data_IF_963903560981
#
_entry.id   IF_963903560981
#
_cell.length_a   1.000
_cell.length_b   1.000
_cell.length_c   1.000
_cell.angle_alpha   90.00
_cell.angle_beta   90.00
_cell.angle_gamma   90.00
#
_symmetry.space_group_name_H-M   'P 1'
#
loop_
_entity.id
_entity.type
_entity.pdbx_description
1 polymer ?
#
# COMPACT_ATOMS: atom_id res chain seq x y z
N UNK A 1 -3.22 5.82 -30.00
CA UNK A 1 -3.68 6.38 -28.32
C UNK A 1 -4.64 5.61 -27.83
N UNK A 2 -5.48 4.88 -28.49
CA UNK A 2 -6.01 3.90 -27.79
C UNK A 2 -5.26 2.29 -27.08
N UNK A 3 -3.18 2.34 -27.86
CA UNK A 3 -2.33 2.03 -27.20
C UNK A 3 -2.08 1.86 -26.02
N UNK A 4 -2.02 3.41 -25.66
CA UNK A 4 -1.33 4.36 -24.76
C UNK A 4 -2.11 4.05 -23.61
N UNK A 5 -3.69 4.03 -23.62
CA UNK A 5 -4.23 3.94 -22.23
C UNK A 5 -5.36 2.84 -22.60
N UNK A 6 -5.54 2.05 -23.14
CA UNK A 6 -6.31 0.55 -23.29
C UNK A 6 -5.24 -0.85 -23.14
N UNK A 7 -3.98 -0.48 -23.24
CA UNK A 7 -2.91 -1.69 -23.07
C UNK A 7 -3.13 -2.36 -21.29
N UNK A 8 -2.71 -1.34 -20.60
CA UNK A 8 -2.77 -1.46 -19.49
C UNK A 8 -4.36 -2.08 -18.31
N UNK A 9 -5.28 -1.76 -18.94
CA UNK A 9 -6.84 -2.19 -18.93
C UNK A 9 -7.61 -3.34 -19.24
N UNK A 10 -6.70 -3.72 -20.85
CA UNK A 10 -6.66 -5.13 -21.59
C UNK A 10 -5.61 -6.05 -21.10
N UNK A 11 -4.66 -5.90 -20.46
CA UNK A 11 -3.69 -6.75 -19.90
C UNK A 11 -4.08 -6.91 -18.37
N UNK A 12 -4.92 -6.59 -18.10
CA UNK A 12 -5.50 -7.04 -16.43
C UNK A 12 -6.38 -7.82 -16.89
N UNK A 13 -6.63 -8.89 -16.74
CA UNK A 13 -7.75 -9.75 -17.05
C UNK A 13 -9.27 -9.14 -16.54
N UNK A 14 -8.95 -8.71 -15.28
CA UNK A 14 -10.30 -8.36 -13.98
C UNK A 14 -11.16 -7.09 -14.89
N UNK A 15 -9.73 -6.41 -15.51
CA UNK A 15 -10.88 -5.14 -16.13
C UNK A 15 -10.87 -5.62 -17.39
N UNK A 16 -10.67 -6.42 -18.36
CA UNK A 16 -10.86 -6.54 -19.60
C UNK A 16 -12.58 -6.94 -19.78
N UNK A 17 -13.45 -7.35 -18.48
CA UNK A 17 -14.68 -7.91 -18.96
C UNK A 17 -15.79 -6.74 -18.52
N UNK A 18 -15.10 -5.22 -17.58
CA UNK A 18 -16.34 -4.11 -17.87
C UNK A 18 -15.64 -3.31 -18.87
N UNK A 19 -14.32 -3.70 -19.58
CA UNK A 19 -14.12 -3.22 -20.69
C UNK A 19 -14.56 -3.22 -21.88
N UNK A 20 -15.53 -4.71 -22.13
CA UNK A 20 -16.34 -5.10 -23.18
C UNK A 20 -17.40 -4.57 -23.18
N UNK A 21 -18.15 -5.24 -21.46
CA UNK A 21 -19.44 -4.87 -20.79
C UNK A 21 -20.36 -3.66 -21.32
N UNK A 22 -18.99 -2.37 -20.81
CA UNK A 22 -19.74 -0.85 -20.75
C UNK A 22 -19.95 -0.24 -22.21
N UNK A 23 -19.20 -0.65 -23.58
CA UNK A 23 -19.62 -0.10 -24.78
C UNK A 23 -21.10 -1.11 -25.17
N UNK A 24 -20.90 -2.20 -24.70
CA UNK A 24 -22.40 -2.82 -25.21
C UNK A 24 -23.75 -2.40 -24.68
N UNK A 25 -23.32 -2.27 -23.54
CA UNK A 25 -24.85 -1.82 -22.94
C UNK A 25 -24.75 -0.63 -22.84
N UNK A 26 -24.04 0.25 -22.75
CA UNK A 26 -24.01 1.83 -23.57
C UNK A 26 -24.95 2.18 -25.58
N UNK A 27 -24.43 1.34 -25.98
CA UNK A 27 -24.69 0.84 -27.32
C UNK A 27 -26.48 0.29 -27.15
N UNK A 28 -26.85 -0.70 -26.31
CA UNK A 28 -28.15 -1.05 -26.22
C UNK A 28 -28.75 0.32 -25.76
N UNK A 29 -28.86 0.48 -24.21
CA UNK A 29 -29.40 1.63 -23.98
C UNK A 29 -29.51 2.80 -24.74
N UNK A 30 -28.36 3.64 -25.66
CA UNK A 30 -28.66 4.04 -26.66
C UNK A 30 -29.60 4.17 -27.63
N UNK A 31 -29.62 2.78 -28.49
CA UNK A 31 -30.24 2.23 -29.61
C UNK A 31 -32.00 2.31 -28.52
N UNK A 32 -31.80 1.43 -27.53
CA UNK A 32 -33.55 1.74 -27.10
C UNK A 32 -33.49 3.18 -26.81
N UNK A 33 -33.34 4.15 -26.45
CA UNK A 33 -33.45 5.22 -26.28
C UNK A 33 -34.11 5.70 -27.33
N UNK A 34 -33.04 6.03 -28.43
CA UNK A 34 -33.76 6.82 -29.81
C UNK A 34 -34.76 5.58 -30.34
N UNK A 35 -35.00 4.39 -30.44
CA UNK A 35 -36.08 3.46 -30.93
C UNK A 35 -37.66 3.88 -29.97
N UNK A 36 -37.39 4.39 -29.09
CA UNK A 36 -38.66 4.72 -28.08
C UNK A 36 -38.81 6.38 -28.10
N UNK A 37 -37.76 6.76 -29.32
CA UNK A 37 -38.26 8.32 -29.27
C UNK A 37 -37.78 8.97 -28.12
N UNK A 38 -37.51 8.80 -27.01
CA UNK A 38 -36.75 9.52 -25.45
C UNK A 38 -35.88 10.16 -26.18
N UNK A 39 -34.55 10.28 -27.05
CA UNK A 39 -33.58 11.08 -27.68
C UNK A 39 -33.52 11.26 -28.93
N UNK A 40 -33.75 12.48 -29.69
CA UNK A 40 -33.91 12.63 -30.85
C UNK A 40 -32.62 11.99 -31.43
N UNK A 41 -32.69 11.16 -33.11
CA UNK A 41 -31.76 11.37 -33.94
C UNK A 41 -30.02 11.80 -34.16
N UNK A 42 -29.20 11.35 -33.88
CA UNK A 42 -28.05 11.93 -34.13
C UNK A 42 -28.20 13.51 -34.97
N UNK A 43 -27.77 14.40 -35.16
CA UNK A 43 -27.85 15.85 -36.64
C UNK A 43 -26.76 15.81 -36.63
N UNK A 44 -25.71 15.98 -36.13
CA UNK A 44 -24.13 16.52 -36.08
C UNK A 44 -23.15 15.68 -35.84
N UNK A 45 -22.24 15.64 -37.04
CA UNK A 45 -20.71 14.91 -36.32
C UNK A 45 -20.52 16.17 -35.19
N UNK A 46 -19.49 14.98 -34.57
CA UNK A 46 -19.17 15.86 -33.17
C UNK A 46 -17.47 15.41 -32.85
N UNK A 47 -16.80 16.40 -32.63
CA UNK A 47 -14.97 16.67 -32.29
C UNK A 47 -15.05 15.07 -31.14
N UNK A 48 -14.14 14.35 -30.62
CA UNK A 48 -14.11 13.38 -30.18
C UNK A 48 -13.44 14.30 -28.96
N UNK A 49 -12.87 15.48 -28.74
CA UNK A 49 -12.50 16.16 -28.18
C UNK A 49 -13.10 17.30 -27.16
N UNK A 50 -14.59 16.98 -27.79
CA UNK A 50 -15.78 17.68 -27.18
C UNK A 50 -15.83 17.26 -25.79
N UNK A 51 -16.32 17.78 -24.88
CA UNK A 51 -16.90 17.36 -23.58
C UNK A 51 -18.03 16.95 -23.34
N UNK A 52 -18.32 15.70 -22.88
CA UNK A 52 -19.07 14.85 -22.63
C UNK A 52 -20.40 15.33 -22.22
N UNK A 53 -20.96 16.55 -21.84
CA UNK A 53 -22.37 16.99 -21.44
C UNK A 53 -22.45 18.02 -22.90
N UNK A 54 -21.60 18.65 -23.37
CA UNK A 54 -21.75 19.20 -24.39
C UNK A 54 -21.36 18.62 -26.01
N UNK A 55 -21.09 17.81 -25.71
CA UNK A 55 -21.19 16.34 -26.77
C UNK A 55 -22.52 15.75 -27.11
N UNK A 56 -23.40 15.56 -26.11
CA UNK A 56 -25.09 14.83 -26.19
C UNK A 56 -25.85 16.16 -26.49
N UNK A 57 -25.37 17.33 -26.19
CA UNK A 57 -26.57 18.23 -26.61
C UNK A 57 -25.95 18.43 -28.04
N UNK A 58 -24.73 18.86 -28.68
CA UNK A 58 -24.35 19.46 -29.98
C UNK A 58 -24.86 18.10 -30.76
N UNK A 59 -24.43 17.10 -30.35
CA UNK A 59 -25.32 15.74 -31.35
C UNK A 59 -27.07 15.52 -31.94
N UNK A 60 -27.53 16.17 -30.50
CA UNK A 60 -28.98 15.67 -30.44
C UNK A 60 -29.72 16.72 -30.58
N UNK A 61 -28.90 17.91 -30.38
CA UNK A 61 -29.72 19.57 -30.01
C UNK A 61 -30.96 19.32 -29.06
N UNK A 62 -30.97 18.44 -28.37
CA UNK A 62 -31.42 18.13 -27.24
C UNK A 62 -31.07 17.59 -25.79
N UNK A 63 -31.62 18.51 -24.61
CA UNK A 63 -31.53 18.29 -23.37
C UNK A 63 -31.07 16.85 -23.15
N UNK A 64 -31.96 15.90 -23.86
CA UNK A 64 -32.24 14.37 -23.61
C UNK A 64 -30.84 13.75 -23.70
N UNK A 65 -30.27 14.32 -24.95
CA UNK A 65 -28.98 13.70 -25.19
C UNK A 65 -27.92 13.35 -24.30
N UNK A 66 -27.95 14.66 -23.20
CA UNK A 66 -26.96 15.15 -21.90
C UNK A 66 -27.76 14.04 -20.85
N UNK A 67 -28.90 14.03 -20.73
CA UNK A 67 -29.34 13.19 -20.14
C UNK A 67 -29.02 11.66 -20.25
N UNK A 68 -29.02 11.25 -21.03
CA UNK A 68 -28.56 10.23 -21.85
C UNK A 68 -27.26 9.60 -21.86
N UNK A 69 -26.22 10.70 -21.66
CA UNK A 69 -24.66 10.51 -21.58
C UNK A 69 -25.06 10.02 -20.03
N UNK A 70 -25.43 10.86 -19.15
CA UNK A 70 -25.33 10.85 -17.61
C UNK A 70 -25.83 9.52 -16.80
N UNK A 71 -26.78 8.76 -17.84
CA UNK A 71 -27.63 7.55 -17.65
C UNK A 71 -26.31 6.59 -18.24
N UNK A 72 -25.71 6.47 -19.42
CA UNK A 72 -24.65 5.50 -19.49
C UNK A 72 -23.23 5.72 -18.88
N UNK A 73 -22.75 6.69 -18.26
CA UNK A 73 -21.87 7.28 -17.27
C UNK A 73 -22.24 6.65 -16.24
N UNK A 74 -23.39 6.49 -15.32
CA UNK A 74 -24.02 5.85 -14.27
C UNK A 74 -23.84 4.72 -14.16
N UNK A 75 -24.15 4.03 -15.64
CA UNK A 75 -24.71 2.44 -15.72
C UNK A 75 -22.68 2.30 -16.03
N UNK A 76 -21.81 2.91 -16.69
CA UNK A 76 -20.16 2.60 -16.75
C UNK A 76 -19.60 2.13 -15.37
N UNK A 77 -19.54 3.73 -14.41
CA UNK A 77 -19.50 3.46 -13.13
C UNK A 77 -20.19 1.96 -11.96
N UNK A 78 -21.26 1.91 -12.66
CA UNK A 78 -21.79 0.75 -11.76
C UNK A 78 -21.97 -0.42 -12.21
N UNK A 79 -21.19 -0.47 -13.27
CA UNK A 79 -20.54 -2.27 -14.08
C UNK A 79 -19.10 -2.18 -13.87
N UNK A 80 -18.48 -0.72 -13.81
CA UNK A 80 -17.16 -1.39 -13.06
C UNK A 80 -16.98 -1.58 -11.92
N UNK A 81 -17.74 -0.63 -10.65
CA UNK A 81 -17.87 -0.54 -9.69
C UNK A 81 -16.99 -2.55 -9.09
N UNK A 82 -17.66 -3.29 -9.09
CA UNK A 82 -17.27 -4.14 -8.38
C UNK A 82 -16.06 -5.06 -9.03
N UNK A 83 -15.53 -4.79 -10.24
CA UNK A 83 -14.54 -5.03 -10.92
C UNK A 83 -13.15 -4.80 -10.14
N UNK A 84 -13.28 -3.27 -9.27
CA UNK A 84 -12.35 -2.18 -8.99
C UNK A 84 -12.07 -2.75 -7.33
N UNK A 85 -13.20 -3.72 -6.68
CA UNK A 85 -13.22 -4.00 -5.49
C UNK A 85 -12.52 -5.83 -5.66
N UNK A 86 -12.90 -6.13 -6.92
CA UNK A 86 -12.11 -7.51 -7.01
C UNK A 86 -10.57 -6.93 -6.98
N UNK A 87 -10.34 -6.30 -8.31
CA UNK A 87 -8.88 -5.79 -8.52
C UNK A 87 -7.99 -5.60 -7.08
N UNK A 88 -8.77 -4.79 -5.92
CA UNK A 88 -7.88 -4.00 -4.92
C UNK A 88 -7.82 -5.14 -3.86
N UNK A 89 -8.82 -5.99 -3.75
CA UNK A 89 -8.57 -7.53 -3.17
C UNK A 89 -7.30 -8.62 -3.24
N UNK A 90 -7.29 -8.21 -4.85
CA UNK A 90 -6.43 -9.00 -5.65
C UNK A 90 -4.70 -8.65 -5.67
N UNK A 91 -4.25 -7.38 -5.29
CA UNK A 91 -3.53 -6.66 -5.14
C UNK A 91 -2.77 -6.84 -3.81
N UNK A 92 -4.23 -6.51 -3.07
CA UNK A 92 -3.83 -6.82 -1.43
C UNK A 92 -3.22 -8.05 -1.07
N UNK A 93 -3.89 -9.28 -1.80
CA UNK A 93 -3.40 -10.80 -1.57
C UNK A 93 -1.81 -11.06 -2.35
N UNK A 94 -1.68 -10.06 -3.23
CA UNK A 94 -0.60 -10.41 -4.18
C UNK A 94 0.42 -9.70 -3.09
N UNK A 95 0.51 -8.41 -2.98
CA UNK A 95 1.14 -7.94 -1.88
C UNK A 95 1.82 -8.58 -0.58
N UNK A 96 0.69 -9.22 0.17
CA UNK A 96 0.48 -9.87 1.39
C UNK A 96 1.96 -11.31 1.01
N UNK A 97 1.39 -11.61 0.05
CA UNK A 97 2.18 -13.50 -0.81
C UNK A 97 3.98 -13.12 -0.98
N UNK A 98 3.87 -11.77 -1.56
CA UNK A 98 5.50 -10.82 -1.86
C UNK A 98 6.42 -10.88 -0.88
N UNK A 99 5.86 -10.22 0.26
CA UNK A 99 5.80 -10.03 1.64
C UNK A 99 6.22 -11.18 1.99
N UNK A 100 5.87 -11.92 2.18
CA UNK A 100 6.06 -13.24 2.85
C UNK A 100 6.89 -14.04 2.02
N UNK A 101 6.98 -14.32 0.81
CA UNK A 101 8.40 -14.78 0.27
C UNK A 101 9.59 -14.00 0.78
N UNK A 102 9.81 -13.14 0.45
CA UNK A 102 10.57 -11.82 1.43
C UNK A 102 10.93 -12.36 2.25
N UNK A 103 10.29 -12.25 3.52
CA UNK A 103 10.65 -12.91 4.26
C UNK A 103 11.30 -14.44 4.37
N UNK A 104 10.65 -15.16 4.04
CA UNK A 104 11.13 -16.54 3.78
C UNK A 104 12.61 -16.40 2.88
N UNK A 105 12.69 -15.74 2.51
CA UNK A 105 14.20 -15.71 1.57
C UNK A 105 15.11 -15.09 2.90
N UNK A 106 14.73 -14.25 3.27
CA UNK A 106 15.72 -13.08 4.70
C UNK A 106 15.79 -14.25 5.25
N UNK A 107 15.07 -15.17 5.90
CA UNK A 107 15.20 -16.15 7.14
C UNK A 107 16.21 -17.41 6.53
N UNK A 108 16.20 -17.72 5.13
CA UNK A 108 17.07 -18.55 4.58
C UNK A 108 18.22 -17.70 4.54
N UNK A 109 18.48 -16.64 4.30
CA UNK A 109 20.09 -16.39 3.68
C UNK A 109 20.94 -15.71 4.80
N UNK A 110 19.88 -15.43 6.15
CA UNK A 110 20.68 -15.55 7.69
C UNK A 110 21.53 -16.86 7.77
N UNK A 111 21.24 -17.81 7.62
CA UNK A 111 22.25 -18.96 7.53
C UNK A 111 23.24 -19.16 6.87
N UNK A 112 23.32 -18.12 5.58
CA UNK A 112 24.11 -17.74 4.53
C UNK A 112 25.16 -17.03 4.60
N UNK A 113 24.95 -15.58 5.20
CA UNK A 113 26.07 -14.34 5.55
C UNK A 113 25.94 -13.56 4.42
N UNK A 114 25.05 -13.50 3.49
CA UNK A 114 24.69 -12.34 2.40
C UNK A 114 24.15 -11.83 2.29
N UNK A 115 23.28 -11.22 2.79
CA UNK A 115 22.02 -9.82 2.56
C UNK A 115 22.08 -9.06 1.41
N UNK A 116 22.18 -9.72 0.23
CA UNK A 116 21.93 -8.91 -0.77
C UNK A 116 21.07 -7.39 -0.42
N UNK A 117 21.04 -6.01 -1.44
CA UNK A 117 20.36 -5.33 -1.07
C UNK A 117 19.10 -5.22 -1.74
N UNK A 118 18.19 -5.92 -0.99
CA UNK A 118 16.96 -5.96 -1.38
C UNK A 118 15.95 -4.89 -2.18
N UNK A 119 16.51 -3.81 -2.39
CA UNK A 119 15.62 -2.63 -2.79
C UNK A 119 16.38 -3.20 -4.40
N UNK A 120 17.05 -3.16 -4.63
CA UNK A 120 18.17 -3.13 -5.59
C UNK A 120 17.67 -4.46 -6.78
N UNK A 121 16.71 -5.20 -6.19
CA UNK A 121 16.28 -6.26 -6.87
C UNK A 121 15.58 -5.67 -8.39
N UNK A 122 15.35 -6.10 -8.70
CA UNK A 122 14.29 -6.16 -10.78
C UNK A 122 13.48 -7.03 -10.75
N UNK A 123 13.23 -8.00 -9.69
CA UNK A 123 12.31 -9.24 -9.81
C UNK A 123 11.06 -8.31 -8.81
N UNK A 124 9.91 -9.03 -8.59
CA UNK A 124 8.70 -8.51 -7.48
C UNK A 124 8.95 -8.63 -6.61
N UNK A 125 9.89 -9.13 -5.61
CA UNK A 125 10.11 -9.34 -4.59
C UNK A 125 11.14 -7.40 -4.06
N UNK A 126 12.34 -7.33 -5.42
CA UNK A 126 12.57 -5.97 -5.46
C UNK A 126 11.76 -4.74 -5.07
N UNK A 127 10.88 -4.96 -6.13
CA UNK A 127 9.42 -4.18 -5.97
C UNK A 127 8.88 -3.82 -4.36
N UNK A 128 8.28 -5.24 -4.26
CA UNK A 128 7.71 -5.07 -3.04
C UNK A 128 8.74 -4.67 -1.90
N UNK A 129 10.10 -4.61 -1.67
CA UNK A 129 10.99 -4.16 -0.83
C UNK A 129 11.37 -2.78 -0.93
N UNK A 130 11.08 -2.23 -2.28
CA UNK A 130 11.05 -0.45 -2.57
C UNK A 130 9.73 -0.03 -1.97
N UNK A 131 8.38 -0.61 -2.30
CA UNK A 131 7.36 0.13 -1.29
C UNK A 131 7.54 0.33 0.23
N UNK A 132 7.64 -1.27 0.73
CA UNK A 132 7.64 -1.11 2.22
C UNK A 132 8.80 -0.46 2.42
N UNK A 133 10.10 0.05 1.65
CA UNK A 133 11.23 0.92 2.49
C UNK A 133 11.02 2.60 2.13
N UNK A 134 9.68 2.51 1.13
CA UNK A 134 9.53 3.86 1.16
C UNK A 134 8.29 4.62 1.87
N UNK A 135 7.67 3.61 2.52
CA UNK A 135 6.60 2.95 3.82
C UNK A 135 7.31 3.54 5.11
N UNK A 136 8.65 2.98 5.59
CA UNK A 136 9.30 2.88 6.14
C UNK A 136 9.47 3.80 6.77
N UNK A 137 10.21 4.87 5.84
CA UNK A 137 10.47 6.13 5.47
C UNK A 137 9.63 7.15 6.62
N UNK A 138 8.23 6.71 6.00
CA UNK A 138 7.28 7.79 6.09
C UNK A 138 6.73 7.10 7.93
N UNK A 139 6.67 5.94 7.73
CA UNK A 139 6.10 5.33 9.15
C UNK A 139 7.19 5.63 10.43
N UNK A 140 8.48 6.01 9.84
CA UNK A 140 9.39 6.43 11.27
C UNK A 140 9.27 8.21 11.90
N UNK A 141 8.51 8.82 10.42
CA UNK A 141 8.75 10.02 10.77
C UNK A 141 7.08 10.67 11.42
N UNK A 142 6.07 9.47 11.05
CA UNK A 142 4.92 9.60 11.69
C UNK A 142 4.52 8.98 12.97
N UNK A 143 5.57 8.22 13.85
CA UNK A 143 5.40 7.17 14.63
C UNK A 143 4.08 6.41 14.74
N UNK A 144 4.16 5.74 13.33
CA UNK A 144 3.73 4.64 13.08
C UNK A 144 4.40 3.20 13.55
N UNK A 145 5.86 3.62 13.99
CA UNK A 145 6.34 2.53 14.57
C UNK A 145 5.78 2.14 15.95
N UNK A 146 6.36 1.54 16.98
CA UNK A 146 5.83 0.95 18.36
C UNK A 146 6.28 -0.20 18.98
N UNK A 147 6.98 0.24 20.31
CA UNK A 147 7.72 -0.79 21.24
C UNK A 147 6.76 -1.87 21.21
N UNK A 148 7.16 -3.43 21.60
CA UNK A 148 6.71 -4.45 22.89
C UNK A 148 7.79 -4.81 23.62
N UNK A 149 7.25 -5.17 24.91
CA UNK A 149 8.35 -5.49 26.17
C UNK A 149 8.30 -6.71 25.80
N UNK A 150 9.42 -7.42 26.20
CA UNK A 150 9.79 -9.08 26.28
C UNK A 150 10.43 -9.22 27.64
N UNK A 151 9.64 -9.48 28.74
CA UNK A 151 10.00 -9.88 30.06
C UNK A 151 11.33 -10.52 30.07
N UNK A 152 12.31 -10.25 30.93
CA UNK A 152 13.61 -11.35 31.40
C UNK A 152 13.44 -11.61 32.87
N UNK A 153 13.36 -12.52 33.06
CA UNK A 153 13.44 -13.57 34.24
C UNK A 153 14.67 -13.95 35.03
N UNK A 154 14.49 -13.79 36.04
CA UNK A 154 15.75 -14.91 36.29
C UNK A 154 15.51 -16.20 36.72
N UNK A 155 16.10 -16.79 37.68
CA UNK A 155 16.42 -18.07 38.19
C UNK A 155 15.26 -18.03 39.20
N UNK A 156 15.21 -17.01 39.90
CA UNK A 156 14.27 -16.75 40.96
C UNK A 156 12.91 -16.38 40.71
N UNK A 157 12.54 -16.10 39.43
CA UNK A 157 11.08 -16.01 38.74
C UNK A 157 10.83 -14.90 39.12
N UNK A 158 11.72 -13.68 39.24
CA UNK A 158 11.37 -12.50 39.45
C UNK A 158 11.70 -11.49 38.01
N UNK A 159 10.89 -10.84 37.45
CA UNK A 159 11.24 -9.60 36.56
C UNK A 159 12.37 -9.21 36.60
N UNK A 160 13.14 -9.04 36.20
CA UNK A 160 14.55 -8.33 36.58
C UNK A 160 15.05 -6.97 35.36
N UNK A 161 14.13 -7.06 34.37
CA UNK A 161 14.17 -6.39 33.15
C UNK A 161 13.20 -6.28 31.75
N UNK A 162 13.71 -6.20 31.24
CA UNK A 162 12.71 -5.93 29.21
C UNK A 162 13.82 -5.79 28.42
N UNK A 163 13.23 -6.53 27.17
CA UNK A 163 13.33 -6.20 26.11
C UNK A 163 12.83 -5.53 24.97
N UNK A 164 13.10 -4.12 24.78
CA UNK A 164 12.53 -3.54 23.82
C UNK A 164 12.78 -4.07 22.71
N UNK A 165 11.31 -4.13 21.87
CA UNK A 165 11.41 -4.67 20.70
C UNK A 165 10.58 -3.90 19.64
N UNK A 166 11.08 -3.54 18.36
CA UNK A 166 10.59 -2.50 17.48
C UNK A 166 9.18 -3.71 16.45
N UNK A 167 8.27 -2.96 16.89
CA UNK A 167 6.94 -3.19 15.53
C UNK A 167 6.68 -2.41 14.53
N UNK A 168 6.19 -2.55 13.79
CA UNK A 168 5.61 -1.99 12.71
C UNK A 168 4.27 -2.43 12.00
N UNK A 169 3.01 -1.83 12.11
CA UNK A 169 1.90 -2.72 11.93
C UNK A 169 1.00 -1.62 10.71
N UNK A 170 2.06 -2.12 9.62
CA UNK A 170 1.80 -1.70 8.10
C UNK A 170 -0.02 -1.43 8.18
N UNK A 171 -0.54 -0.60 7.71
CA UNK A 171 -2.16 -0.58 7.38
C UNK A 171 -2.47 -1.69 6.14
N UNK A 172 -2.28 -1.66 5.41
CA UNK A 172 -2.44 -2.77 4.43
C UNK A 172 -1.99 -4.25 4.64
N UNK A 173 -0.34 -4.02 4.77
CA UNK A 173 0.03 -5.70 5.13
C UNK A 173 -0.10 -6.80 6.74
N UNK A 174 -0.43 -5.69 7.27
CA UNK A 174 -0.41 -6.15 8.92
C UNK A 174 1.10 -6.15 9.88
N UNK A 175 1.08 -6.96 10.09
CA UNK A 175 2.57 -6.56 11.51
C UNK A 175 3.76 -7.08 10.09
N UNK A 176 4.80 -6.18 10.48
CA UNK A 176 5.89 -6.48 9.43
C UNK A 176 7.13 -7.12 10.30
N UNK A 177 7.71 -7.70 9.46
CA UNK A 177 9.18 -9.00 10.28
C UNK A 177 9.87 -7.69 10.53
N UNK A 178 10.28 -7.76 12.27
CA UNK A 178 11.91 -7.28 12.60
C UNK A 178 13.19 -6.90 12.02
N UNK A 179 13.51 -8.04 11.63
CA UNK A 179 14.73 -8.03 10.67
C UNK A 179 14.49 -7.58 9.92
N UNK A 180 13.32 -7.52 8.69
CA UNK A 180 13.16 -6.75 7.20
C UNK A 180 13.28 -5.12 7.73
N UNK A 181 12.49 -4.81 9.01
CA UNK A 181 12.25 -3.56 9.59
C UNK A 181 13.85 -2.80 9.25
N UNK A 182 14.83 -3.73 10.17
CA UNK A 182 16.01 -3.35 9.93
C UNK A 182 17.08 -3.31 8.72
N UNK A 183 16.56 -4.21 8.34
CA UNK A 183 17.30 -4.40 6.57
C UNK A 183 17.10 -2.91 5.79
N UNK A 184 15.59 -2.80 5.49
CA UNK A 184 14.87 -1.95 4.83
C UNK A 184 15.72 -0.19 5.17
N UNK A 185 16.15 -0.42 7.10
CA UNK A 185 16.48 1.12 7.13
C UNK A 185 17.53 1.36 7.04
N UNK A 186 18.54 0.14 7.15
CA UNK A 186 19.94 0.48 6.65
C UNK A 186 20.20 0.81 5.33
N UNK A 187 19.53 0.03 4.04
CA UNK A 187 19.22 0.37 3.11
C UNK A 187 18.96 2.01 2.37
N UNK A 188 18.05 2.63 3.19
CA UNK A 188 17.33 3.75 3.29
C UNK A 188 18.57 4.73 3.94
N UNK A 189 19.34 4.53 5.11
CA UNK A 189 20.27 5.16 5.43
C UNK A 189 19.70 5.70 6.53
N UNK A 190 18.60 5.38 7.10
CA UNK A 190 17.42 5.70 8.04
C UNK A 190 17.58 4.99 9.63
N UNK A 191 18.47 4.31 9.35
CA UNK A 191 18.78 3.42 10.50
C UNK A 191 19.22 4.25 12.14
N UNK A 192 19.84 5.23 11.97
CA UNK A 192 20.12 5.88 13.38
C UNK A 192 18.77 6.61 13.66
N UNK A 193 17.90 7.42 12.56
CA UNK A 193 16.86 7.92 13.12
C UNK A 193 15.86 6.67 13.80
N UNK A 194 15.87 5.08 13.26
CA UNK A 194 15.22 4.44 13.94
C UNK A 194 15.66 3.80 15.07
N UNK A 195 16.84 3.86 15.41
CA UNK A 195 17.46 3.44 16.83
C UNK A 195 17.52 4.92 17.77
N UNK A 196 17.60 5.38 17.39
CA UNK A 196 17.05 7.24 18.14
C UNK A 196 15.63 6.65 18.89
N UNK A 197 14.57 6.87 17.79
CA UNK A 197 13.47 6.84 18.09
C UNK A 197 13.50 5.19 19.31
N UNK A 198 13.75 4.36 19.12
CA UNK A 198 13.59 2.76 20.20
C UNK A 198 14.00 3.46 21.58
N UNK A 199 15.51 4.19 21.68
CA UNK A 199 16.38 4.87 22.67
C UNK A 199 15.05 5.39 23.22
N UNK A 200 14.81 6.26 22.66
CA UNK A 200 13.93 7.79 23.19
C UNK A 200 12.91 6.93 23.84
N UNK A 201 11.96 6.44 22.99
CA UNK A 201 10.63 5.74 23.52
C UNK A 201 10.77 4.53 24.65
N UNK A 202 12.23 4.01 24.73
CA UNK A 202 12.33 3.20 25.52
C UNK A 202 12.51 3.75 27.07
N UNK A 203 13.47 4.61 27.04
CA UNK A 203 13.38 5.82 28.18
C UNK A 203 12.56 6.64 28.76
N UNK A 204 11.70 7.23 27.37
CA UNK A 204 10.71 7.55 27.89
C UNK A 204 9.78 6.02 28.97
N UNK A 205 9.40 5.17 28.88
CA UNK A 205 8.96 4.15 29.51
C UNK A 205 9.09 3.83 30.50
N UNK A 206 10.34 4.25 30.49
CA UNK A 206 11.34 3.60 32.08
C UNK A 206 11.36 4.63 32.68
N UNK A 207 11.44 5.95 32.41
CA UNK A 207 10.95 7.00 33.30
C UNK A 207 9.71 6.93 33.89
N UNK A 208 8.52 6.38 33.14
CA UNK A 208 7.10 6.32 33.54
C UNK A 208 6.93 5.30 34.71
N UNK A 209 7.76 3.57 34.51
CA UNK A 209 7.88 2.90 34.91
C UNK A 209 8.60 3.19 36.74
N UNK A 210 9.33 4.08 36.59
CA UNK A 210 10.24 4.16 37.76
C UNK A 210 9.86 3.78 39.16
N UNK A 211 8.97 4.90 39.38
CA UNK A 211 8.25 4.36 41.06
C UNK A 211 7.54 3.09 40.88
N UNK A 212 7.30 2.38 40.31
CA UNK A 212 6.52 0.85 40.27
C UNK A 212 7.66 -0.21 39.90
N UNK A 213 8.70 -0.10 39.73
CA UNK A 213 10.02 -0.87 39.47
C UNK A 213 10.96 -0.87 40.46
N UNK A 214 12.07 -2.06 40.37
CA UNK A 214 13.19 -1.79 41.55
C UNK A 214 14.30 -1.09 40.77
N UNK A 215 14.90 -0.42 41.32
CA UNK A 215 16.14 0.36 41.22
C UNK A 215 16.88 0.15 40.24
N UNK A 216 17.08 -1.55 39.83
CA UNK A 216 18.05 -2.18 39.19
C UNK A 216 17.59 -2.57 38.06
N UNK A 217 16.08 -2.56 37.90
CA UNK A 217 15.07 -2.67 36.43
C UNK A 217 15.86 -2.41 35.44
N UNK A 218 16.10 -2.82 34.11
CA UNK A 218 16.67 -2.32 33.02
C UNK A 218 15.65 -2.79 32.04
N UNK A 219 15.79 -2.00 30.88
CA UNK A 219 15.21 -1.89 29.73
C UNK A 219 16.09 -1.62 28.57
N UNK A 220 16.55 -3.30 27.87
CA UNK A 220 17.54 -3.96 27.00
C UNK A 220 17.15 -3.27 25.86
N UNK A 221 17.73 -2.40 24.84
CA UNK A 221 17.46 -2.47 23.13
C UNK A 221 18.45 -3.09 22.74
N UNK A 222 18.06 -3.38 21.60
CA UNK A 222 18.87 -3.87 20.43
C UNK A 222 19.25 -2.63 19.73
N UNK A 223 20.45 -2.40 19.06
CA UNK A 223 21.46 -1.59 18.24
C UNK A 223 22.51 -2.62 17.42
N UNK A 224 22.86 -1.63 15.97
CA UNK A 224 23.59 -2.34 15.33
C UNK A 224 25.52 -1.92 15.82
N UNK A 225 25.98 -2.61 15.14
CA UNK A 225 27.20 -2.46 15.28
C UNK A 225 27.79 -1.49 14.77
N UNK A 226 27.03 -0.85 13.86
CA UNK A 226 27.70 0.34 12.50
C UNK A 226 26.80 1.26 13.69
N UNK A 227 26.09 1.48 14.54
CA UNK A 227 25.63 2.87 15.51
C UNK A 227 26.36 2.94 16.62
N UNK A 228 27.21 1.87 16.80
CA UNK A 228 27.65 2.22 18.57
C UNK A 228 29.04 2.78 17.81
N UNK A 229 29.54 3.18 16.58
CA UNK A 229 30.38 3.98 16.01
C UNK A 229 30.24 5.41 15.63
N UNK A 230 28.79 5.78 15.66
CA UNK A 230 28.17 6.98 16.29
C UNK A 230 28.50 8.15 17.08
N UNK A 231 29.01 9.05 17.60
CA UNK A 231 29.63 10.28 18.17
C UNK A 231 28.72 10.48 18.91
N UNK A 232 27.12 10.72 18.72
CA UNK A 232 26.11 11.24 19.35
C UNK A 232 25.45 10.54 19.83
N UNK A 233 25.51 9.25 20.31
CA UNK A 233 24.62 7.92 20.69
C UNK A 233 24.78 8.17 22.37
#
# INVERSE_FOLDING_TARGET
EIALFGIPVILNPIFLIPFLLVPVSNFLITYAAIYLGLVPHVIREIDWTTPIFLSGYQATGSWAGVILQLVCLTVGILIYKPFIGLYEKENERRMLRDVKRLVEEMQREEENIAISYLTKREDDLGHIARILAADLVDAVRKKELFLVYQPQINCEEACIGVEALIRWKHPEIGFIYPPLIIQLAKEKKVLHKLEEYIIDEAAHVLSRLEPLIPQDFKISVNITNESLAWEDL
#
